data_IF_232667347844
#
_entry.id   IF_232667347844
#
_cell.length_a   1.000
_cell.length_b   1.000
_cell.length_c   1.000
_cell.angle_alpha   90.00
_cell.angle_beta   90.00
_cell.angle_gamma   90.00
#
_symmetry.space_group_name_H-M   'P 1'
#
loop_
_entity.id
_entity.type
_entity.pdbx_description
1 polymer ?
#
# COMPACT_ATOMS: atom_id res chain seq x y z
N UNK A 1 -4.60 27.41 -3.70
CA UNK A 1 -5.74 25.88 -3.92
C UNK A 1 -4.86 24.30 -4.10
N UNK A 2 -3.88 24.72 -3.24
CA UNK A 2 -3.58 24.02 -2.10
C UNK A 2 -3.67 22.99 -1.82
N UNK A 3 -3.02 22.03 -1.87
CA UNK A 3 -3.05 20.37 -2.41
C UNK A 3 -3.58 19.60 -1.53
N UNK A 4 -3.78 18.45 -2.04
CA UNK A 4 -4.56 17.56 -0.71
C UNK A 4 -3.95 17.45 0.59
N UNK A 5 -5.17 17.40 1.30
CA UNK A 5 -5.10 17.58 2.68
C UNK A 5 -4.62 16.42 3.49
N UNK A 6 -3.52 16.33 4.45
CA UNK A 6 -3.00 15.73 5.03
C UNK A 6 -3.56 14.33 5.91
N UNK A 7 -5.02 15.18 5.93
CA UNK A 7 -5.67 14.09 7.27
C UNK A 7 -6.16 13.11 6.09
N UNK A 8 -6.74 13.88 4.34
CA UNK A 8 -7.31 13.00 3.62
C UNK A 8 -6.45 11.65 3.34
N UNK A 9 -4.85 11.89 3.08
CA UNK A 9 -4.37 10.93 2.82
C UNK A 9 -3.82 10.12 3.82
N UNK A 10 -4.29 10.03 5.06
CA UNK A 10 -3.74 9.16 5.94
C UNK A 10 -4.81 8.46 6.24
N UNK A 11 -6.35 9.20 5.89
CA UNK A 11 -7.03 7.95 5.41
C UNK A 11 -7.30 7.00 4.31
N UNK A 12 -6.62 7.17 3.32
CA UNK A 12 -6.32 6.48 2.05
C UNK A 12 -6.15 4.65 2.92
N UNK A 13 -7.18 4.32 2.66
CA UNK A 13 -7.25 3.18 3.33
C UNK A 13 -6.83 1.92 2.01
N UNK A 14 -6.92 0.63 2.33
CA UNK A 14 -6.62 -0.58 1.24
C UNK A 14 -8.44 -0.65 0.64
N UNK A 15 -8.93 -0.47 -0.31
CA UNK A 15 -10.41 -0.49 -1.06
C UNK A 15 -10.68 -1.84 -0.64
N UNK A 16 -9.92 -2.97 0.37
CA UNK A 16 -10.84 -4.40 0.56
C UNK A 16 -11.15 -4.33 1.62
N UNK A 17 -9.62 -4.43 2.43
CA UNK A 17 -9.54 -4.41 3.76
C UNK A 17 -10.25 -3.26 4.64
N UNK A 18 -10.20 -1.74 4.55
CA UNK A 18 -10.15 -0.50 4.70
C UNK A 18 -9.18 -0.37 6.07
N UNK A 19 -7.96 -1.05 5.90
CA UNK A 19 -7.00 -0.77 7.11
C UNK A 19 -5.77 0.10 6.08
N UNK A 20 -5.17 0.76 7.01
CA UNK A 20 -3.59 1.41 6.62
C UNK A 20 -2.79 0.56 6.06
N UNK A 21 -2.09 1.36 5.09
CA UNK A 21 -1.25 0.72 4.05
C UNK A 21 0.40 1.03 4.50
N UNK A 22 1.20 -0.03 5.04
CA UNK A 22 2.47 0.42 5.24
C UNK A 22 3.32 0.89 4.16
N UNK A 23 4.35 2.01 4.12
CA UNK A 23 4.99 2.19 2.82
C UNK A 23 6.46 1.63 3.40
N UNK A 24 7.09 0.88 2.58
CA UNK A 24 8.40 -0.01 2.26
C UNK A 24 9.17 1.10 1.48
N UNK A 25 9.82 2.07 2.08
CA UNK A 25 10.90 2.94 1.10
C UNK A 25 11.84 1.80 0.56
N UNK A 26 12.37 0.83 1.03
CA UNK A 26 13.33 0.37 0.87
C UNK A 26 12.76 -0.73 -0.44
N UNK A 27 11.88 -1.11 -0.26
CA UNK A 27 11.45 -1.68 -1.34
C UNK A 27 10.76 -1.44 -2.24
N UNK A 28 10.71 0.14 -2.04
CA UNK A 28 9.25 0.70 -2.63
C UNK A 28 8.30 0.09 -2.87
N UNK A 29 7.62 -0.49 -1.92
CA UNK A 29 6.07 -1.10 -2.31
C UNK A 29 5.10 -0.81 -1.17
N UNK A 30 3.91 -0.53 -1.30
CA UNK A 30 2.39 -0.35 -0.02
C UNK A 30 2.07 -1.94 0.57
N UNK A 31 2.76 -1.81 1.55
CA UNK A 31 2.29 -3.43 2.24
C UNK A 31 0.98 -3.35 3.02
N UNK A 32 -0.14 -4.53 2.64
CA UNK A 32 -1.18 -4.26 3.64
C UNK A 32 -0.87 -6.13 4.24
N UNK A 33 -0.36 -5.42 5.54
CA UNK A 33 -0.42 -6.45 6.38
C UNK A 33 -1.94 -7.20 6.57
N UNK A 34 -3.06 -6.41 6.42
CA UNK A 34 -4.70 -7.36 6.81
C UNK A 34 -5.35 -7.98 5.55
N UNK A 35 -4.23 -7.65 4.52
CA UNK A 35 -4.60 -8.66 2.93
C UNK A 35 -3.18 -9.28 2.98
N UNK A 36 -2.42 -9.15 3.61
CA UNK A 36 -0.67 -10.08 3.19
C UNK A 36 -0.47 -10.02 2.21
N UNK A 37 -0.98 -8.42 1.18
CA UNK A 37 -0.50 -8.03 0.18
C UNK A 37 0.69 -7.24 0.00
N UNK A 38 1.51 -6.99 -0.77
CA UNK A 38 2.40 -5.79 -1.19
C UNK A 38 2.43 -5.07 -2.49
N UNK A 39 1.96 -4.33 -2.59
CA UNK A 39 1.86 -3.29 -3.47
C UNK A 39 2.80 -2.78 -4.30
N UNK A 40 3.51 -2.65 -5.60
CA UNK A 40 4.48 -2.03 -5.88
C UNK A 40 4.84 -1.02 -6.08
N UNK A 41 5.35 -0.17 -6.25
CA UNK A 41 5.64 1.60 -7.14
C UNK A 41 6.50 1.36 -8.16
N UNK A 42 5.79 1.97 -9.25
CA UNK A 42 6.50 1.84 -10.44
C UNK A 42 6.52 3.43 -11.00
N UNK A 43 7.67 4.00 -11.25
CA UNK A 43 7.69 5.25 -11.66
C UNK A 43 7.05 6.60 -10.70
N UNK A 44 7.11 5.91 -9.43
CA UNK A 44 6.28 6.92 -8.34
C UNK A 44 5.09 6.71 -8.13
N UNK A 45 3.68 5.65 -8.87
CA UNK A 45 2.90 5.44 -9.06
C UNK A 45 2.51 4.08 -8.41
N UNK A 46 1.91 3.69 -7.28
CA UNK A 46 1.08 2.68 -6.38
C UNK A 46 0.63 1.58 -7.50
N UNK A 47 1.44 0.53 -8.03
CA UNK A 47 0.11 -0.37 -8.61
C UNK A 47 -0.46 -1.24 -7.38
N UNK A 48 -2.15 -0.89 -7.15
CA UNK A 48 -2.88 -1.08 -6.23
C UNK A 48 -3.45 -2.18 -7.03
N UNK A 49 -2.88 -2.91 -7.82
CA UNK A 49 -3.62 -3.81 -8.74
C UNK A 49 -3.72 -5.75 -8.31
N UNK A 50 -4.13 -6.12 -7.70
CA UNK A 50 -3.78 -7.55 -6.35
C UNK A 50 -3.59 -8.45 -7.33
N UNK A 51 -3.25 -8.45 -8.76
CA UNK A 51 -2.83 -9.48 -9.66
C UNK A 51 -1.37 -9.40 -9.77
N UNK A 52 -0.53 -8.10 -9.54
CA UNK A 52 0.56 -7.27 -9.61
C UNK A 52 0.81 -7.09 -8.31
N UNK A 53 0.01 -7.64 -7.06
CA UNK A 53 0.68 -7.63 -5.89
C UNK A 53 1.53 -8.74 -5.52
N UNK A 54 2.05 -8.91 -4.61
CA UNK A 54 2.97 -9.57 -4.05
C UNK A 54 2.30 -10.36 -3.23
N UNK A 55 2.50 -11.75 -3.06
CA UNK A 55 1.65 -11.75 -1.29
C UNK A 55 3.32 -11.98 -0.65
N UNK A 56 2.74 -11.47 0.50
CA UNK A 56 3.36 -11.27 2.07
C UNK A 56 3.17 -12.87 2.65
N UNK A 57 2.70 -13.70 2.02
CA UNK A 57 2.30 -15.05 2.54
C UNK A 57 3.91 -15.39 3.37
N UNK A 58 4.39 -15.99 4.40
CA UNK A 58 5.03 -16.48 4.78
C UNK A 58 6.99 -15.77 4.75
N UNK A 59 6.60 -14.38 5.35
CA UNK A 59 7.74 -13.73 6.27
C UNK A 59 7.66 -12.39 7.22
N UNK A 60 7.05 -12.96 8.56
CA UNK A 60 6.81 -12.26 9.72
C UNK A 60 6.59 -13.73 10.88
N UNK A 61 7.99 -14.11 10.19
CA UNK A 61 8.43 -15.04 11.94
C UNK A 61 9.60 -14.55 12.61
#
# INVERSE_FOLDING_TARGET
>A
MSGLDPWLLERLVCPMTRTPLRYDEPAQELISDAAGLAYPIRDGVPVMLVEKARRLDETAA
#
